data_IF_252558531833
#
_entry.id   IF_252558531833
#
_cell.length_a   1.000
_cell.length_b   1.000
_cell.length_c   1.000
_cell.angle_alpha   90.00
_cell.angle_beta   90.00
_cell.angle_gamma   90.00
#
_symmetry.space_group_name_H-M   'P 1'
#
loop_
_entity.id
_entity.type
_entity.pdbx_description
1 polymer ?
#
# COMPACT_ATOMS: atom_id res chain seq x y z
N UNK A 1 16.66 36.65 -11.57
CA UNK A 1 16.34 36.32 -10.47
C UNK A 1 14.79 36.24 -10.81
N UNK A 2 14.05 36.17 -11.67
CA UNK A 2 12.77 36.07 -11.83
C UNK A 2 12.59 34.12 -11.70
N UNK A 3 13.40 33.62 -12.48
CA UNK A 3 13.38 32.41 -12.77
C UNK A 3 13.24 31.49 -11.22
N UNK A 4 13.31 31.55 -10.51
CA UNK A 4 12.72 30.73 -9.27
C UNK A 4 11.75 30.83 -8.55
N UNK A 5 10.81 32.41 -9.18
CA UNK A 5 9.87 31.79 -8.34
C UNK A 5 8.83 30.85 -9.07
N UNK A 6 8.87 31.14 -10.68
CA UNK A 6 8.19 29.87 -11.28
C UNK A 6 8.34 28.68 -11.19
N UNK A 7 9.55 28.60 -11.16
CA UNK A 7 10.36 27.20 -10.80
C UNK A 7 9.86 26.24 -9.40
N UNK A 8 9.37 27.43 -8.28
CA UNK A 8 9.07 27.22 -7.12
C UNK A 8 7.54 27.17 -7.48
N UNK A 9 6.73 27.96 -7.69
CA UNK A 9 5.20 27.80 -7.83
C UNK A 9 4.71 26.21 -9.21
N UNK A 10 5.67 25.83 -9.73
CA UNK A 10 5.61 24.78 -10.48
C UNK A 10 6.05 23.81 -10.11
N UNK A 11 7.09 23.51 -8.98
CA UNK A 11 7.09 22.48 -8.23
C UNK A 11 6.14 22.44 -7.17
N UNK A 12 5.43 23.17 -6.73
CA UNK A 12 4.17 23.09 -5.44
C UNK A 12 3.08 22.57 -5.94
N UNK A 13 2.77 22.79 -6.98
CA UNK A 13 1.35 22.72 -8.28
C UNK A 13 1.58 21.05 -8.48
N UNK A 14 2.86 21.16 -8.89
CA UNK A 14 3.09 19.03 -8.99
C UNK A 14 2.86 18.56 -8.02
N UNK A 15 3.49 19.09 -6.54
CA UNK A 15 3.49 17.95 -5.24
C UNK A 15 1.73 18.11 -5.03
N UNK A 16 1.27 19.26 -5.01
CA UNK A 16 -0.41 19.25 -5.33
C UNK A 16 -1.35 18.50 -5.89
N UNK A 17 -0.94 18.52 -6.85
CA UNK A 17 -1.20 17.20 -7.71
C UNK A 17 -1.04 15.72 -7.55
N UNK A 18 0.00 15.33 -7.42
CA UNK A 18 0.33 13.69 -6.74
C UNK A 18 -0.39 13.70 -5.69
N UNK A 19 -0.69 14.59 -4.74
CA UNK A 19 -1.32 14.22 -3.59
C UNK A 19 -2.50 14.41 -3.58
N UNK A 20 -3.47 14.90 -4.62
CA UNK A 20 -4.86 15.08 -4.82
C UNK A 20 -5.27 13.26 -5.82
N UNK A 21 -4.63 13.28 -6.65
CA UNK A 21 -5.04 11.76 -6.75
C UNK A 21 -5.56 10.79 -5.40
N UNK A 22 -4.61 10.56 -4.49
CA UNK A 22 -4.90 9.65 -3.88
C UNK A 22 -6.00 9.75 -3.04
N UNK A 23 -7.25 10.32 -3.23
CA UNK A 23 -8.15 11.06 -2.16
C UNK A 23 -9.62 10.39 -3.14
N UNK A 24 -9.43 9.43 -4.33
CA UNK A 24 -10.22 8.72 -5.12
C UNK A 24 -11.11 7.41 -4.52
N UNK A 25 -11.92 8.09 -3.19
CA UNK A 25 -12.92 7.83 -2.22
C UNK A 25 -13.66 6.24 -2.33
N UNK A 26 -12.30 5.38 -1.65
CA UNK A 26 -12.92 3.76 -1.32
C UNK A 26 -11.74 3.50 -0.23
N UNK A 27 -12.52 2.38 -0.06
CA UNK A 27 -11.26 1.80 1.09
C UNK A 27 -9.87 1.18 0.24
N UNK A 28 -8.54 1.68 0.86
CA UNK A 28 -7.36 1.30 0.32
C UNK A 28 -7.15 0.26 0.16
N UNK A 29 -6.98 -0.87 -1.11
CA UNK A 29 -6.74 -1.83 -1.05
C UNK A 29 -5.23 -1.96 -0.60
N UNK A 30 -4.84 -3.46 0.02
CA UNK A 30 -3.41 -3.78 0.47
C UNK A 30 -2.58 -3.51 -0.32
N UNK A 31 -3.01 -4.10 -1.51
CA UNK A 31 -1.90 -3.10 -2.66
C UNK A 31 -1.53 -2.09 -2.85
N UNK A 32 -2.56 -1.15 -2.52
CA UNK A 32 -2.28 0.20 -3.23
C UNK A 32 -1.26 1.11 -1.01
N UNK A 33 -2.20 0.37 -0.04
CA UNK A 33 -1.17 0.59 1.07
C UNK A 33 0.29 0.33 0.90
N UNK A 34 0.57 -0.82 0.42
CA UNK A 34 1.78 -1.00 0.30
C UNK A 34 2.52 -0.13 -0.94
N UNK A 35 1.60 0.22 -2.05
CA UNK A 35 2.88 0.88 -2.72
C UNK A 35 2.67 1.96 -2.21
N UNK A 36 1.85 2.44 -1.53
CA UNK A 36 2.03 3.74 -0.78
C UNK A 36 3.31 4.16 0.36
N UNK A 37 2.88 3.22 0.93
CA UNK A 37 4.14 2.52 2.54
C UNK A 37 5.50 2.89 1.57
N UNK A 38 5.62 2.01 0.36
CA UNK A 38 6.95 1.71 -0.32
C UNK A 38 7.25 2.90 -0.89
N UNK A 39 6.84 3.79 -1.64
CA UNK A 39 7.25 5.29 -2.32
C UNK A 39 7.25 6.34 -1.64
N UNK A 40 6.74 6.55 -0.21
CA UNK A 40 7.43 7.12 1.03
C UNK A 40 8.89 6.88 1.61
N UNK A 41 8.70 5.93 2.05
CA UNK A 41 10.10 4.92 2.28
C UNK A 41 11.07 5.02 1.37
N UNK A 42 11.14 4.48 0.04
CA UNK A 42 11.66 4.86 -0.84
C UNK A 42 12.19 5.86 -1.22
N UNK A 43 11.13 7.30 -1.49
CA UNK A 43 11.30 8.26 -1.53
C UNK A 43 12.28 9.16 -0.72
N UNK A 44 11.99 8.60 0.70
CA UNK A 44 12.47 9.09 1.47
C UNK A 44 14.22 8.77 2.00
N UNK A 45 14.06 7.39 1.55
CA UNK A 45 16.05 7.02 1.76
C UNK A 45 16.68 7.48 0.60
N UNK A 46 16.10 7.66 -0.29
CA UNK A 46 16.45 8.07 -1.92
C UNK A 46 16.70 9.31 -1.79
N UNK A 47 16.21 10.39 -1.39
CA UNK A 47 16.59 11.62 -1.04
C UNK A 47 17.55 11.72 -0.39
N UNK A 48 18.02 10.76 0.61
CA UNK A 48 18.70 11.13 2.04
C UNK A 48 20.07 10.71 1.22
N UNK A 49 19.69 9.69 -0.08
CA UNK A 49 21.19 9.45 -0.34
C UNK A 49 21.50 10.15 -1.59
N UNK A 50 20.57 10.54 -2.26
CA UNK A 50 20.90 11.41 -3.15
C UNK A 50 21.35 12.82 -2.65
N UNK A 51 20.77 13.26 -1.60
CA UNK A 51 21.73 14.52 -0.93
C UNK A 51 22.96 14.44 -0.71
N UNK A 52 23.25 13.19 0.08
CA UNK A 52 25.21 12.95 0.20
C UNK A 52 25.64 13.35 -1.52
N UNK A 53 25.28 12.88 -2.71
CA UNK A 53 25.83 12.75 -4.25
C UNK A 53 25.20 14.51 -4.90
N UNK A 54 24.38 15.57 -4.19
CA UNK A 54 23.62 16.60 -4.32
C UNK A 54 22.95 16.84 -5.23
N UNK A 55 22.08 15.45 -5.65
CA UNK A 55 20.92 15.21 -6.24
C UNK A 55 19.84 14.49 -5.23
N UNK A 56 19.46 15.12 -4.75
CA UNK A 56 18.51 15.15 -3.76
C UNK A 56 17.07 14.41 -4.51
N UNK A 57 16.18 15.49 -5.27
CA UNK A 57 15.25 14.97 -6.13
C UNK A 57 15.36 13.53 -7.38
N UNK A 58 16.69 13.97 -7.62
CA UNK A 58 16.50 12.69 -8.39
C UNK A 58 16.79 11.27 -7.62
N UNK A 59 17.30 11.48 -6.27
CA UNK A 59 17.08 10.28 -5.27
C UNK A 59 16.25 9.84 -5.06
N UNK A 60 15.29 10.83 -4.48
CA UNK A 60 13.55 11.14 -4.17
C UNK A 60 13.09 10.35 -5.21
N UNK A 61 12.99 10.62 -6.22
CA UNK A 61 12.05 9.93 -7.90
C UNK A 61 12.56 8.49 -7.73
N UNK A 62 13.84 8.54 -8.06
CA UNK A 62 14.07 6.90 -7.93
C UNK A 62 13.50 5.91 -7.06
N UNK A 63 14.20 6.75 -5.88
CA UNK A 63 13.80 5.50 -4.61
C UNK A 63 12.31 5.54 -4.42
N UNK A 64 11.53 6.66 -4.48
CA UNK A 64 9.83 6.73 -4.54
C UNK A 64 9.47 5.75 -5.58
N UNK A 65 9.52 5.75 -6.71
CA UNK A 65 9.10 4.60 -7.92
C UNK A 65 9.53 3.56 -7.64
N UNK A 66 11.15 3.19 -7.44
CA UNK A 66 11.21 1.72 -7.03
C UNK A 66 10.34 1.11 -5.87
N UNK A 67 10.30 1.72 -4.72
CA UNK A 67 9.89 1.82 -3.29
C UNK A 67 8.05 1.52 -4.02
N UNK A 68 7.43 2.08 -4.80
CA UNK A 68 6.16 2.21 -4.98
C UNK A 68 6.19 0.28 -5.89
N UNK A 69 6.75 0.35 -6.77
CA UNK A 69 6.55 -1.03 -7.31
C UNK A 69 7.11 -2.32 -6.13
N UNK A 70 8.03 -2.26 -5.44
CA UNK A 70 8.40 -3.21 -4.84
C UNK A 70 7.59 -3.19 -3.38
N UNK A 71 6.53 -1.85 -2.97
CA UNK A 71 5.26 -2.06 -2.07
C UNK A 71 3.86 -2.63 -2.76
N UNK A 72 3.94 -2.63 -4.03
CA UNK A 72 2.70 -3.34 -4.76
C UNK A 72 2.85 -4.23 -5.06
N UNK A 73 4.32 -5.14 -5.23
CA UNK A 73 4.32 -6.55 -4.88
C UNK A 73 4.04 -7.13 -3.79
N UNK A 74 4.81 -6.50 -2.64
CA UNK A 74 3.89 -6.92 -1.55
C UNK A 74 2.74 -6.94 -0.73
N UNK A 75 1.95 -5.68 -1.33
CA UNK A 75 1.12 -5.22 -1.10
C UNK A 75 0.06 -6.82 -1.98
N UNK A 76 0.51 -6.88 -3.24
CA UNK A 76 -0.21 -8.16 -3.90
C UNK A 76 -0.17 -9.13 -2.97
N UNK A 77 1.06 -10.01 -2.67
CA UNK A 77 0.82 -10.78 -1.72
C UNK A 77 0.08 -11.40 -0.32
N UNK A 78 0.30 -9.87 0.18
CA UNK A 78 -0.25 -9.55 1.64
C UNK A 78 -1.88 -9.99 1.51
N UNK A 79 -2.66 -9.71 0.02
CA UNK A 79 -4.00 -9.46 -0.25
C UNK A 79 -3.96 -10.97 -1.01
N UNK A 80 -3.34 -11.56 -1.35
CA UNK A 80 -3.25 -12.61 -1.60
C UNK A 80 -3.33 -14.41 -0.26
N UNK A 81 -2.91 -13.63 0.72
CA UNK A 81 -2.81 -14.32 1.85
C UNK A 81 -4.42 -14.08 2.66
N UNK A 82 -4.61 -12.82 2.75
CA UNK A 82 -5.85 -12.47 3.64
C UNK A 82 -6.90 -13.57 3.02
N UNK A 83 -7.13 -13.36 1.39
CA UNK A 83 -8.29 -14.07 0.74
C UNK A 83 -8.25 -15.53 0.57
N UNK A 84 -7.36 -16.38 1.10
CA UNK A 84 -6.91 -17.70 1.73
C UNK A 84 -7.36 -17.73 2.92
N UNK A 85 -6.87 -17.07 4.00
CA UNK A 85 -7.77 -16.77 5.54
C UNK A 85 -8.83 -16.82 5.84
N UNK A 86 -9.70 -15.86 4.86
CA UNK A 86 -11.29 -15.81 4.58
C UNK A 86 -11.93 -17.03 4.08
N UNK A 87 -11.45 -17.70 3.59
CA UNK A 87 -11.55 -19.22 2.50
C UNK A 87 -11.87 -20.13 3.85
N UNK A 88 -10.58 -19.87 4.74
CA UNK A 88 -10.51 -21.23 5.82
C UNK A 88 -11.13 -20.34 6.63
N UNK A 89 -11.36 -19.31 7.14
CA UNK A 89 -12.50 -19.33 8.40
C UNK A 89 -13.60 -19.70 8.09
N UNK A 90 -14.39 -19.32 6.61
CA UNK A 90 -15.68 -20.09 6.14
C UNK A 90 -15.45 -21.29 6.40
N UNK A 91 -14.33 -22.03 5.98
CA UNK A 91 -14.87 -23.49 6.06
C UNK A 91 -14.75 -24.17 7.17
N UNK A 92 -13.86 -23.50 8.39
CA UNK A 92 -13.88 -23.96 9.65
C UNK A 92 -15.50 -23.34 10.35
N UNK A 93 -16.29 -22.37 9.59
CA UNK A 93 -17.61 -22.40 10.14
C UNK A 93 -18.58 -23.19 9.85
N UNK A 94 -18.59 -23.44 8.52
CA UNK A 94 -19.41 -24.67 7.86
C UNK A 94 -18.92 -26.17 8.49
N UNK A 95 -17.87 -26.53 8.96
CA UNK A 95 -17.37 -27.69 9.71
C UNK A 95 -18.20 -27.59 11.21
N UNK A 96 -18.11 -26.30 11.75
CA UNK A 96 -18.67 -26.33 13.70
C UNK A 96 -20.01 -26.58 13.00
N UNK A 97 -20.72 -25.66 12.03
CA UNK A 97 -22.09 -25.76 12.04
C UNK A 97 -22.51 -27.30 11.58
N UNK A 98 -21.41 -27.67 11.05
CA UNK A 98 -22.40 -29.55 10.84
C UNK A 98 -22.17 -30.29 12.12
N UNK A 99 -20.96 -29.71 12.55
CA UNK A 99 -20.62 -30.58 14.23
C UNK A 99 -21.77 -30.74 14.94
N UNK A 100 -21.98 -29.25 15.41
CA UNK A 100 -23.53 -28.79 16.32
C UNK A 100 -24.81 -29.24 15.41
N UNK A 101 -25.02 -29.46 13.99
CA UNK A 101 -26.01 -30.43 13.37
C UNK A 101 -26.18 -31.94 13.69
N UNK A 102 -24.83 -32.51 14.21
CA UNK A 102 -24.76 -33.84 14.00
C UNK A 102 -24.73 -33.86 15.72
N UNK A 103 -24.33 -33.09 16.38
CA UNK A 103 -24.64 -33.05 17.70
C UNK A 103 -26.27 -33.33 18.06
N UNK A 104 -26.51 -31.89 17.76
CA UNK A 104 -28.34 -31.77 18.01
C UNK A 104 -28.99 -33.55 17.67
N UNK A 105 -28.98 -34.47 16.85
CA UNK A 105 -29.26 -35.19 16.45
C UNK A 105 -29.32 -36.13 17.25
N UNK A 106 -27.79 -36.55 17.52
CA UNK A 106 -27.51 -37.29 18.33
C UNK A 106 -28.18 -37.18 20.00
N UNK A 107 -28.66 -36.09 20.32
CA UNK A 107 -29.17 -35.71 21.37
C UNK A 107 -27.86 -35.49 22.93
N UNK A 108 -26.76 -35.50 22.50
CA UNK A 108 -25.64 -34.81 23.10
C UNK A 108 -25.49 -33.63 23.58
N UNK A 109 -26.41 -33.40 24.23
CA UNK A 109 -26.32 -31.95 25.44
C UNK A 109 -24.98 -31.85 26.22
#
# INVERSE_FOLDING_TARGET
MKTNTVTKSLAALTVTALLGVGCAGGPLSTREKGAGIGALGGAAAGGIIGSAVGHPAAGALIGGGLGLGAGALIGDQMQGQENRNYEQEREIRRNQEEIDRLRRQRGEY
#
